data_IF_117219022868
#
_entry.id   IF_117219022868
#
_cell.length_a   1.000
_cell.length_b   1.000
_cell.length_c   1.000
_cell.angle_alpha   90.00
_cell.angle_beta   90.00
_cell.angle_gamma   90.00
#
_symmetry.space_group_name_H-M   'P 1'
#
loop_
_entity.id
_entity.type
_entity.pdbx_description
1 polymer ?
#
# COMPACT_ATOMS: atom_id res chain seq x y z
N UNK A 1 2.11 -5.29 17.82
CA UNK A 1 3.10 -4.02 17.20
C UNK A 1 1.78 -2.94 16.48
N UNK A 2 2.09 -1.27 16.94
CA UNK A 2 0.82 -0.31 15.85
C UNK A 2 1.63 0.02 14.91
N UNK A 3 0.95 0.44 14.10
CA UNK A 3 1.42 1.41 12.84
C UNK A 3 2.13 2.03 12.99
N UNK A 4 2.09 3.22 13.47
CA UNK A 4 3.48 4.15 14.25
C UNK A 4 4.94 3.19 14.63
N UNK A 5 5.10 2.71 15.80
CA UNK A 5 6.12 1.50 15.89
C UNK A 5 6.43 1.01 15.00
N UNK A 6 5.84 0.29 13.41
CA UNK A 6 6.01 -0.50 12.36
C UNK A 6 6.69 0.43 11.72
N UNK A 7 5.77 1.48 11.44
CA UNK A 7 6.83 2.33 10.39
C UNK A 7 8.30 3.13 10.82
N UNK A 8 7.75 2.98 12.02
CA UNK A 8 9.74 3.64 12.76
C UNK A 8 10.52 2.77 12.23
N UNK A 9 10.18 0.94 12.22
CA UNK A 9 11.35 0.13 11.89
C UNK A 9 11.45 0.09 10.28
N UNK A 10 10.32 0.67 9.94
CA UNK A 10 10.60 0.35 7.81
C UNK A 10 11.22 1.51 7.66
N UNK A 11 11.28 3.55 8.45
CA UNK A 11 11.81 4.39 7.85
C UNK A 11 13.64 3.90 7.55
N UNK A 12 14.07 4.60 6.17
CA UNK A 12 15.19 4.49 6.49
C UNK A 12 15.50 3.20 5.67
N UNK A 13 14.53 2.49 4.99
CA UNK A 13 14.58 1.60 4.36
C UNK A 13 15.68 1.81 2.71
N UNK A 14 16.59 1.23 1.91
CA UNK A 14 16.85 1.57 0.70
C UNK A 14 15.74 0.48 -0.50
N UNK A 15 15.97 1.42 -1.34
CA UNK A 15 15.28 0.46 -2.53
C UNK A 15 16.30 0.13 -3.49
N UNK A 16 16.08 -1.15 -3.88
CA UNK A 16 15.13 -1.39 -3.83
C UNK A 16 14.45 -2.01 -2.61
N UNK A 17 13.39 -2.03 -2.17
CA UNK A 17 12.56 -2.35 -0.91
C UNK A 17 12.90 -3.86 -0.34
N UNK A 18 13.23 -4.14 0.36
CA UNK A 18 13.42 -5.43 1.18
C UNK A 18 12.91 -5.31 2.86
N UNK A 19 11.86 -5.63 2.89
CA UNK A 19 11.40 -5.48 4.49
C UNK A 19 11.69 -6.84 4.82
N UNK A 20 12.58 -6.70 5.95
CA UNK A 20 12.49 -7.85 6.78
C UNK A 20 11.53 -8.60 7.68
N UNK A 21 11.19 -10.27 6.95
CA UNK A 21 10.55 -11.25 7.35
C UNK A 21 9.80 -11.18 8.76
N UNK A 22 10.85 -10.85 9.70
CA UNK A 22 10.28 -10.63 11.16
C UNK A 22 8.80 -9.45 10.76
N UNK A 23 8.91 -8.35 10.06
CA UNK A 23 8.43 -7.44 10.00
C UNK A 23 7.35 -7.21 9.42
N UNK A 24 7.16 -8.12 8.20
CA UNK A 24 6.14 -8.61 7.39
C UNK A 24 5.13 -9.58 8.49
N UNK A 25 5.78 -10.39 9.39
CA UNK A 25 5.42 -11.60 10.15
C UNK A 25 4.75 -11.13 11.29
N UNK A 26 5.27 -9.47 11.82
CA UNK A 26 4.57 -8.86 13.07
C UNK A 26 3.38 -8.29 12.26
N UNK A 27 3.38 -7.58 10.93
CA UNK A 27 2.55 -6.76 10.42
C UNK A 27 1.41 -7.59 10.59
N UNK A 28 1.55 -8.96 9.10
CA UNK A 28 0.30 -10.03 9.71
C UNK A 28 -0.33 -9.88 10.62
N UNK A 29 0.19 -10.43 11.91
CA UNK A 29 -0.16 -11.01 13.56
C UNK A 29 -0.46 -9.73 13.91
N UNK A 30 -0.59 -8.62 13.58
CA UNK A 30 -1.02 -7.66 13.82
C UNK A 30 -2.63 -6.61 12.85
N UNK A 31 -2.76 -7.44 11.94
CA UNK A 31 -3.49 -6.84 11.01
C UNK A 31 -3.04 -5.33 10.42
N UNK A 32 -1.50 -5.21 10.29
CA UNK A 32 -1.50 -4.28 9.88
C UNK A 32 -0.98 -4.26 7.98
N UNK A 33 -0.76 -3.41 7.09
CA UNK A 33 -0.59 -3.37 5.46
C UNK A 33 0.42 -2.58 5.30
N UNK A 34 1.30 -2.85 5.18
CA UNK A 34 2.21 -2.00 4.49
C UNK A 34 2.20 -1.94 3.03
N UNK A 35 2.43 -0.47 2.65
CA UNK A 35 2.32 -0.11 1.07
C UNK A 35 3.69 1.27 0.31
N UNK A 36 4.45 0.36 -0.04
CA UNK A 36 5.46 1.21 -0.71
C UNK A 36 5.39 1.10 -2.60
N UNK A 37 5.97 2.18 -2.65
CA UNK A 37 5.73 2.20 -4.30
C UNK A 37 7.83 1.19 -5.04
N UNK A 38 7.32 0.79 -5.99
CA UNK A 38 8.93 0.50 -6.72
C UNK A 38 8.62 0.40 -8.24
N UNK A 39 9.69 0.34 -8.87
CA UNK A 39 9.50 1.06 -9.90
C UNK A 39 9.03 2.57 -10.38
N UNK A 40 8.57 2.71 -11.61
CA UNK A 40 8.17 3.97 -12.12
C UNK A 40 6.22 3.04 -12.28
N UNK A 41 6.09 2.10 -11.54
CA UNK A 41 4.80 1.70 -12.02
C UNK A 41 4.13 0.22 -11.08
N UNK A 42 4.80 0.22 -10.28
CA UNK A 42 4.12 -0.71 -8.90
C UNK A 42 3.95 -0.20 -7.80
N UNK A 43 2.35 -0.42 -7.16
CA UNK A 43 2.24 -0.51 -5.47
C UNK A 43 2.44 -1.57 -5.23
N UNK A 44 2.84 -1.64 -4.24
CA UNK A 44 3.61 -2.96 -3.40
C UNK A 44 2.85 -3.01 -2.21
N UNK A 45 2.08 -4.19 -1.71
CA UNK A 45 1.67 -4.38 -0.33
C UNK A 45 2.22 -5.58 0.44
N UNK A 46 2.35 -5.70 1.57
CA UNK A 46 2.75 -6.25 2.47
C UNK A 46 2.00 -6.39 4.05
N UNK A 47 2.85 -7.53 4.52
CA UNK A 47 2.07 -7.53 5.50
C UNK A 47 0.71 -8.96 5.63
N UNK A 48 -0.43 -7.75 6.26
CA UNK A 48 -1.73 -8.67 6.46
C UNK A 48 -2.25 -8.94 5.06
N UNK A 49 -1.94 -8.33 3.79
CA UNK A 49 -2.70 -9.03 2.89
C UNK A 49 -0.63 -8.26 1.79
N UNK A 50 -0.49 -9.52 0.87
CA UNK A 50 0.70 -9.71 0.14
C UNK A 50 -0.65 -8.84 -1.25
N UNK A 51 0.08 -7.83 -2.16
CA UNK A 51 -0.46 -7.95 -3.56
C UNK A 51 0.28 -6.89 -4.13
N UNK A 52 0.55 -7.00 -5.51
CA UNK A 52 1.16 -5.79 -6.62
C UNK A 52 -0.02 -5.19 -7.50
N UNK A 53 -0.46 -4.08 -7.39
CA UNK A 53 -0.53 -3.13 -8.55
C UNK A 53 0.11 -2.45 -9.55
N UNK A 54 -0.15 -2.54 -10.49
CA UNK A 54 -0.01 -1.62 -11.61
C UNK A 54 -0.46 -0.47 -11.58
N UNK A 55 0.46 0.91 -11.36
CA UNK A 55 0.21 2.23 -11.29
C UNK A 55 1.27 2.64 -11.96
N UNK A 56 1.43 2.68 -13.12
CA UNK A 56 1.93 3.71 -13.59
C UNK A 56 1.81 5.09 -14.02
N UNK A 57 2.98 5.81 -13.54
CA UNK A 57 2.42 7.39 -13.65
C UNK A 57 1.33 7.80 -12.28
N UNK A 58 1.28 6.66 -11.29
CA UNK A 58 0.11 6.85 -10.43
C UNK A 58 -0.80 6.36 -11.09
N UNK A 59 -2.12 6.47 -9.70
CA UNK A 59 -3.20 5.24 -9.86
C UNK A 59 -4.25 5.65 -8.57
N UNK A 60 -4.57 4.83 -8.77
CA UNK A 60 -5.60 4.07 -7.28
C UNK A 60 -6.24 3.16 -7.20
N UNK A 61 -5.62 2.38 -6.10
CA UNK A 61 -5.90 0.89 -5.57
C UNK A 61 -7.19 1.32 -4.48
N UNK A 62 -8.05 0.19 -4.72
CA UNK A 62 -9.23 0.11 -3.52
C UNK A 62 -8.73 -0.91 -2.68
N UNK A 63 -8.92 -0.07 -1.54
CA UNK A 63 -8.92 -1.35 -0.32
C UNK A 63 -10.00 -1.35 0.77
N UNK A 64 -10.66 -2.70 1.10
CA UNK A 64 -11.63 -3.11 2.47
C UNK A 64 -10.81 -3.88 3.28
N UNK A 65 -12.00 -4.38 4.13
CA UNK A 65 -11.59 -5.39 4.95
C UNK A 65 -11.05 -7.06 4.52
N UNK A 66 -11.42 -6.96 3.47
CA UNK A 66 -10.78 -8.15 2.81
C UNK A 66 -9.63 -8.45 1.84
N UNK A 67 -9.17 -7.01 1.53
CA UNK A 67 -8.10 -6.61 1.19
C UNK A 67 -8.25 -5.89 0.27
N UNK A 68 -7.03 -5.85 -0.93
CA UNK A 68 -6.88 -5.22 -2.29
C UNK A 68 -8.33 -5.62 -3.35
N UNK A 69 -8.66 -4.75 -3.61
CA UNK A 69 -9.65 -4.62 -5.27
C UNK A 69 -8.77 -5.07 -6.41
N UNK A 70 -9.40 -6.72 -7.41
CA UNK A 70 -8.63 -6.28 -8.27
C UNK A 70 -8.70 -4.91 -9.03
N UNK A 71 -8.04 -5.30 -10.02
CA UNK A 71 -8.16 -4.02 -11.19
C UNK A 71 -9.56 -4.62 -11.91
N UNK A 72 -10.61 -3.77 -12.24
CA UNK A 72 -12.07 -3.99 -12.42
C UNK A 72 -12.01 -4.45 -14.14
N UNK A 73 -10.78 -4.12 -15.44
CA UNK A 73 -10.42 -4.32 -16.59
C UNK A 73 -9.85 -5.99 -16.85
N UNK A 74 -9.60 -6.19 -15.07
CA UNK A 74 -8.91 -7.75 -15.82
C UNK A 74 -10.10 -8.50 -15.16
N UNK A 75 -10.83 -8.67 -14.67
CA UNK A 75 -12.58 -9.20 -14.73
C UNK A 75 -13.41 -9.65 -15.40
N UNK A 76 -13.70 -10.82 -15.74
CA UNK A 76 -14.25 -11.08 -16.47
C UNK A 76 -15.63 -11.99 -16.41
N UNK A 77 -15.24 -12.72 -15.18
CA UNK A 77 -16.67 -13.36 -14.44
C UNK A 77 -17.80 -12.37 -14.21
N UNK A 78 -18.87 -12.89 -14.29
CA UNK A 78 -20.01 -12.14 -13.83
C UNK A 78 -20.22 -12.48 -12.14
N UNK A 79 -19.55 -13.46 -11.33
CA UNK A 79 -19.53 -13.61 -10.42
C UNK A 79 -18.40 -12.87 -9.51
N UNK A 80 -17.43 -13.05 -10.01
CA UNK A 80 -16.52 -11.71 -10.03
C UNK A 80 -16.42 -10.07 -10.11
N UNK A 81 -17.28 -9.80 -11.30
CA UNK A 81 -18.12 -8.46 -11.29
C UNK A 81 -18.74 -8.17 -10.43
N UNK A 82 -19.80 -9.07 -9.66
CA UNK A 82 -21.23 -8.64 -8.68
C UNK A 82 -20.19 -9.09 -7.43
N UNK A 83 -19.12 -9.97 -7.36
CA UNK A 83 -18.22 -9.38 -5.75
C UNK A 83 -17.50 -7.89 -5.75
N UNK A 84 -16.99 -7.73 -7.20
CA UNK A 84 -15.77 -6.65 -7.17
C UNK A 84 -17.27 -5.12 -6.82
N UNK A 85 -18.37 -5.12 -7.39
CA UNK A 85 -19.63 -4.23 -7.17
C UNK A 85 -19.58 -4.09 -6.00
N UNK A 86 -19.73 -5.16 -5.23
CA UNK A 86 -20.40 -5.14 -3.36
C UNK A 86 -19.09 -4.39 -2.83
N UNK A 87 -17.89 -5.41 -2.95
CA UNK A 87 -16.59 -4.68 -2.64
C UNK A 87 -16.29 -3.17 -2.38
N UNK A 88 -16.39 -2.76 -3.88
CA UNK A 88 -16.19 -1.23 -4.16
C UNK A 88 -16.79 -0.72 -3.17
N UNK A 89 -18.22 -1.13 -3.19
CA UNK A 89 -19.32 0.10 -2.16
C UNK A 89 -18.70 0.58 -0.75
N UNK A 90 -18.01 -0.48 0.28
CA UNK A 90 -17.08 -0.45 1.01
C UNK A 90 -15.74 0.01 1.13
N UNK A 91 -15.04 -0.13 -0.26
CA UNK A 91 -13.33 0.25 -0.62
C UNK A 91 -13.21 1.65 0.16
N UNK A 92 -12.01 1.78 0.47
CA UNK A 92 -10.93 3.31 0.80
C UNK A 92 -10.35 3.50 -0.35
N UNK A 93 -10.35 4.62 -0.77
CA UNK A 93 -9.16 4.91 -2.07
C UNK A 93 -7.81 5.63 -1.41
N UNK A 94 -6.77 4.77 -2.05
CA UNK A 94 -5.17 4.88 -1.96
C UNK A 94 -4.99 5.59 -3.11
N UNK A 95 -5.03 6.95 -3.63
CA UNK A 95 -4.11 7.73 -4.56
C UNK A 95 -2.68 7.33 -4.57
N UNK A 96 -2.21 6.61 -5.67
CA UNK A 96 -0.44 6.75 -5.42
C UNK A 96 -0.53 8.21 -6.37
N UNK A 97 0.32 9.09 -5.93
CA UNK A 97 1.04 10.39 -6.73
C UNK A 97 2.41 10.27 -7.09
N UNK A 98 2.29 9.67 -8.36
CA UNK A 98 4.03 9.51 -9.10
C UNK A 98 4.58 10.94 -9.24
N UNK A 99 6.02 10.97 -8.49
CA UNK A 99 6.19 12.36 -8.76
C UNK A 99 5.61 13.35 -8.86
N UNK A 100 4.69 13.99 -7.59
CA UNK A 100 3.65 14.85 -7.76
C UNK A 100 4.35 15.73 -6.26
N UNK A 101 5.37 15.27 -5.53
CA UNK A 101 6.24 16.09 -3.94
C UNK A 101 7.70 15.83 -4.65
N UNK A 102 8.18 16.89 -4.04
CA UNK A 102 9.45 17.40 -4.59
C UNK A 102 10.44 16.73 -3.90
N UNK A 103 11.49 15.96 -4.03
CA UNK A 103 12.18 14.38 -3.97
C UNK A 103 11.61 13.49 -3.75
N UNK A 104 10.34 13.51 -3.72
CA UNK A 104 9.83 11.63 -4.14
C UNK A 104 9.34 11.43 -4.99
N UNK A 105 9.78 9.63 -5.37
CA UNK A 105 8.76 9.13 -6.74
C UNK A 105 7.33 8.90 -6.20
N UNK A 106 7.34 8.19 -4.87
CA UNK A 106 6.58 7.96 -4.55
C UNK A 106 5.73 8.16 -3.38
N UNK A 107 4.65 9.08 -3.36
CA UNK A 107 3.64 9.07 -1.93
C UNK A 107 2.65 8.81 -2.17
N UNK A 108 1.44 9.05 -1.54
CA UNK A 108 0.11 8.33 -0.88
C UNK A 108 -0.87 8.94 -0.85
N UNK A 109 -1.81 9.13 -0.88
CA UNK A 109 -3.16 10.10 -0.57
C UNK A 109 -4.39 9.66 -0.30
N UNK A 110 -4.58 9.27 1.07
CA UNK A 110 -6.19 8.84 1.71
C UNK A 110 -6.22 9.61 2.93
N UNK A 111 -7.40 8.82 3.24
CA UNK A 111 -8.47 9.30 4.32
C UNK A 111 -7.59 8.05 5.62
N UNK A 112 -7.55 7.24 5.15
CA UNK A 112 -7.30 5.63 5.81
C UNK A 112 -6.49 6.39 6.93
N UNK A 113 -6.60 6.17 8.15
CA UNK A 113 -5.44 6.58 9.53
C UNK A 113 -4.57 5.77 9.28
N UNK A 114 -3.03 6.03 8.96
CA UNK A 114 -1.95 5.66 8.51
C UNK A 114 -0.73 6.38 9.60
N UNK A 115 0.66 5.29 9.52
CA UNK A 115 1.89 5.93 9.97
C UNK A 115 2.39 6.32 8.42
N UNK A 116 3.67 6.95 8.55
CA UNK A 116 4.34 7.09 7.21
C UNK A 116 5.37 6.75 7.72
N UNK A 117 6.52 5.96 6.83
CA UNK A 117 7.64 6.03 6.66
C UNK A 117 8.49 6.26 5.24
N UNK A 118 9.76 6.24 5.93
CA UNK A 118 10.61 6.52 4.77
C UNK A 118 11.64 5.47 3.75
N UNK A 119 11.38 5.47 2.02
CA UNK A 119 12.27 4.65 1.58
C UNK A 119 13.52 5.72 0.84
N UNK A 120 14.84 5.23 1.08
CA UNK A 120 15.92 5.62 -0.04
C UNK A 120 16.51 5.29 -0.78
N UNK A 121 16.69 6.18 -1.98
CA UNK A 121 17.85 5.56 -2.69
C UNK A 121 19.13 6.37 -3.07
N UNK A 122 20.51 6.51 -2.76
CA UNK A 122 21.31 7.01 -3.01
C UNK A 122 21.35 8.20 -1.52
N UNK A 123 21.09 7.86 -0.56
CA UNK A 123 20.89 8.78 0.36
C UNK A 123 19.86 10.03 0.57
N UNK A 124 18.95 10.12 -0.78
CA UNK A 124 17.75 11.00 -1.09
C UNK A 124 16.42 9.87 -0.78
N UNK A 125 15.36 11.00 -0.60
CA UNK A 125 14.52 9.84 -0.54
C UNK A 125 13.59 9.89 -2.05
N UNK A 126 12.91 8.62 -1.56
CA UNK A 126 12.33 7.80 -2.63
C UNK A 126 10.97 7.85 -3.08
N UNK A 127 10.51 6.59 -1.28
CA UNK A 127 9.06 6.62 -1.17
C UNK A 127 8.46 7.29 -0.13
N UNK A 128 7.80 7.47 -0.06
CA UNK A 128 7.34 8.00 1.38
C UNK A 128 5.94 7.01 2.13
N UNK A 129 6.35 5.71 2.16
CA UNK A 129 5.21 4.02 2.38
C UNK A 129 4.26 4.67 3.98
N UNK A 130 3.39 3.80 3.29
CA UNK A 130 2.47 4.00 4.50
C UNK A 130 2.13 2.73 5.24
N UNK A 131 1.98 2.73 6.81
CA UNK A 131 1.34 1.61 6.96
C UNK A 131 -0.58 2.13 7.71
N UNK A 132 -0.99 0.88 7.57
CA UNK A 132 -2.22 1.11 7.97
C UNK A 132 -3.03 -0.14 8.53
N UNK A 133 -4.26 -0.21 9.19
CA UNK A 133 -4.92 -1.54 10.16
C UNK A 133 -5.61 -1.89 9.11
N UNK A 134 -6.05 -2.97 8.50
CA UNK A 134 -7.17 -3.73 8.30
C UNK A 134 -8.21 -3.01 9.29
N UNK A 135 -8.28 -3.05 10.34
CA UNK A 135 -9.64 -2.27 11.48
C UNK A 135 -9.83 -1.08 11.25
N UNK A 136 -9.25 -0.69 10.18
CA UNK A 136 -9.57 1.02 10.26
C UNK A 136 -10.46 1.16 8.45
N UNK A 137 -10.68 -0.68 8.45
CA UNK A 137 -11.51 -0.35 6.99
C UNK A 137 -12.51 -1.10 7.18
N UNK A 138 -13.49 -1.28 8.47
CA UNK A 138 -14.60 -1.70 8.90
C UNK A 138 -15.41 -0.35 8.58
#
# INVERSE_FOLDING_TARGET
MTKEELAAQLSGLEYPVRIPGALVAAAQSSGLVILCGASDDLMEFYGARREEISCYDGGTAFVDADGILPDRDCLDGEEEIAEYVQRQKLAKPIEALWCKEDGYSWTYKTDIPHATFEVVEDEEPYCRGVVFALADLA
#
